data_IF_013831907266
#
_entry.id   IF_013831907266
#
_cell.length_a   1.000
_cell.length_b   1.000
_cell.length_c   1.000
_cell.angle_alpha   90.00
_cell.angle_beta   90.00
_cell.angle_gamma   90.00
#
_symmetry.space_group_name_H-M   'P 1'
#
loop_
_entity.id
_entity.type
_entity.pdbx_description
1 polymer ?
#
# COMPACT_ATOMS: atom_id res chain seq x y z
N UNK A 1 35.35 3.66 3.45
CA UNK A 1 35.41 4.23 4.66
C UNK A 1 34.37 3.21 5.36
N UNK A 2 34.95 2.18 6.72
CA UNK A 2 34.14 1.69 7.28
C UNK A 2 33.15 2.28 7.65
N UNK A 3 31.77 2.31 7.81
CA UNK A 3 31.22 2.97 8.92
C UNK A 3 31.31 2.41 9.83
N UNK A 4 30.55 3.10 10.87
CA UNK A 4 30.61 3.44 12.38
C UNK A 4 29.50 2.37 13.08
N UNK A 5 29.48 1.39 13.85
CA UNK A 5 28.38 1.03 14.15
C UNK A 5 27.18 1.61 14.69
N UNK A 6 27.54 2.83 15.39
CA UNK A 6 26.22 3.65 16.02
C UNK A 6 25.56 4.51 14.63
N UNK A 7 26.49 4.77 13.59
CA UNK A 7 25.67 5.21 11.97
C UNK A 7 24.73 4.16 11.38
N UNK A 8 25.30 2.40 11.63
CA UNK A 8 24.46 1.89 11.20
C UNK A 8 23.54 1.60 11.63
N UNK A 9 23.32 1.62 13.24
CA UNK A 9 21.88 1.35 14.08
C UNK A 9 21.02 2.52 13.99
N UNK A 10 21.61 3.79 13.89
CA UNK A 10 20.59 4.77 13.25
C UNK A 10 19.75 4.82 11.78
N UNK A 11 20.81 4.16 10.82
CA UNK A 11 20.01 4.29 9.65
C UNK A 11 19.07 3.01 9.72
N UNK A 12 19.11 1.62 10.73
CA UNK A 12 18.25 0.36 10.55
C UNK A 12 16.69 1.25 11.00
N UNK A 13 17.23 1.56 12.19
CA UNK A 13 16.00 2.00 12.91
C UNK A 13 15.40 3.06 12.09
N UNK A 14 16.10 4.10 11.50
CA UNK A 14 14.78 5.05 10.61
C UNK A 14 14.15 4.15 9.77
N UNK A 15 14.66 3.44 8.87
CA UNK A 15 14.70 2.46 7.96
C UNK A 15 13.15 1.58 8.51
N UNK A 16 13.54 1.21 9.78
CA UNK A 16 12.00 0.17 10.03
C UNK A 16 10.86 1.48 10.75
N UNK A 17 11.20 2.80 11.05
CA UNK A 17 10.30 3.72 11.31
C UNK A 17 9.66 3.99 10.09
N UNK A 18 10.29 4.29 8.88
CA UNK A 18 10.09 4.62 7.73
C UNK A 18 8.96 3.66 7.17
N UNK A 19 9.95 2.69 7.34
CA UNK A 19 8.66 0.83 6.76
C UNK A 19 7.60 1.08 7.22
N UNK A 20 7.43 1.31 8.59
CA UNK A 20 6.18 0.93 9.67
C UNK A 20 5.47 1.94 9.16
N UNK A 21 6.01 3.49 9.10
CA UNK A 21 5.18 4.70 8.72
C UNK A 21 3.77 4.51 7.63
N UNK A 22 4.97 4.20 6.20
CA UNK A 22 4.27 4.23 4.77
C UNK A 22 3.30 2.44 5.09
N UNK A 23 3.56 1.82 5.70
CA UNK A 23 3.03 0.45 5.51
C UNK A 23 1.05 0.80 6.46
N UNK A 24 1.59 1.88 7.94
CA UNK A 24 0.07 1.86 7.95
C UNK A 24 -0.50 3.26 7.39
N UNK A 25 0.45 4.12 6.65
CA UNK A 25 -0.58 4.68 5.56
C UNK A 25 -1.19 4.38 4.26
N UNK A 26 0.01 3.39 3.69
CA UNK A 26 -1.38 2.23 2.60
C UNK A 26 -2.79 1.55 3.55
N UNK A 27 -2.47 1.04 4.64
CA UNK A 27 -3.29 0.29 5.01
C UNK A 27 -4.22 0.62 5.41
N UNK A 28 -4.66 2.17 6.33
CA UNK A 28 -5.47 3.33 6.96
C UNK A 28 -6.25 4.05 5.40
N UNK A 29 -5.31 4.28 4.41
CA UNK A 29 -5.71 4.92 2.89
C UNK A 29 -6.81 3.57 2.52
N UNK A 30 -6.39 2.64 2.23
CA UNK A 30 -7.52 1.66 1.96
C UNK A 30 -8.75 1.02 2.59
N UNK A 31 -8.24 1.30 3.97
CA UNK A 31 -9.88 1.31 4.93
C UNK A 31 -10.67 2.34 4.61
N UNK A 32 -9.86 3.54 4.82
CA UNK A 32 -10.55 4.56 4.15
C UNK A 32 -11.85 4.86 2.88
N UNK A 33 -10.71 4.70 2.14
CA UNK A 33 -11.78 4.36 0.79
C UNK A 33 -12.84 2.95 1.02
N UNK A 34 -12.16 2.11 1.31
CA UNK A 34 -13.36 1.02 1.47
C UNK A 34 -14.76 1.44 2.22
N UNK A 35 -14.39 2.34 3.32
CA UNK A 35 -15.27 2.95 4.12
C UNK A 35 -16.68 4.68 3.26
N UNK A 36 -15.37 4.96 2.50
CA UNK A 36 -16.34 6.26 1.65
C UNK A 36 -17.02 5.18 0.20
N UNK A 37 -16.20 4.55 -0.26
CA UNK A 37 -17.04 3.88 -1.29
C UNK A 37 -18.87 3.26 -0.83
N UNK A 38 -18.62 2.64 0.65
CA UNK A 38 -19.56 1.93 1.13
C UNK A 38 -20.61 2.91 1.50
N UNK A 39 -20.20 4.27 1.96
CA UNK A 39 -21.05 5.56 2.35
C UNK A 39 -22.08 6.26 1.33
N UNK A 40 -21.45 6.26 -0.07
CA UNK A 40 -21.52 7.18 -1.39
C UNK A 40 -22.57 6.75 -1.66
N UNK A 41 -23.66 7.71 -1.80
CA UNK A 41 -24.68 7.02 -2.79
C UNK A 41 -24.38 7.84 -4.60
N UNK A 42 -24.85 6.49 -4.92
CA UNK A 42 -24.24 6.87 -6.90
C UNK A 42 -24.21 8.00 -7.23
N UNK A 43 -23.24 8.14 -8.51
CA UNK A 43 -23.01 9.06 -9.23
C UNK A 43 -22.56 10.41 -8.92
N UNK A 44 -22.65 10.83 -7.76
CA UNK A 44 -22.15 12.63 -7.65
C UNK A 44 -20.59 12.88 -7.02
N UNK A 45 -19.93 11.87 -6.37
CA UNK A 45 -18.81 12.38 -6.12
C UNK A 45 -17.46 11.29 -6.68
N UNK A 46 -17.66 10.62 -7.76
CA UNK A 46 -17.14 9.70 -8.10
C UNK A 46 -15.61 10.21 -8.78
N UNK A 47 -15.08 11.39 -9.24
CA UNK A 47 -14.40 11.70 -9.55
C UNK A 47 -12.74 11.94 -8.03
N UNK A 48 -13.26 12.59 -7.00
CA UNK A 48 -12.93 12.71 -5.78
C UNK A 48 -12.35 11.17 -5.47
N UNK A 49 -13.18 10.33 -5.74
CA UNK A 49 -12.78 9.40 -5.24
C UNK A 49 -12.17 8.33 -6.15
N UNK A 50 -12.24 8.72 -7.74
CA UNK A 50 -11.23 8.22 -8.53
C UNK A 50 -9.97 8.18 -8.45
N UNK A 51 -9.23 9.37 -8.29
CA UNK A 51 -8.20 10.06 -8.12
C UNK A 51 -7.78 9.73 -6.52
N UNK A 52 -8.57 9.35 -5.51
CA UNK A 52 -8.29 9.00 -4.36
C UNK A 52 -7.66 7.45 -4.30
N UNK A 53 -8.31 6.77 -5.44
CA UNK A 53 -7.82 5.29 -5.56
C UNK A 53 -6.51 5.31 -6.19
N UNK A 54 -6.33 6.12 -6.78
CA UNK A 54 -5.16 6.32 -7.67
C UNK A 54 -4.14 6.63 -7.02
N UNK A 55 -4.38 7.44 -5.97
CA UNK A 55 -3.10 7.93 -4.86
C UNK A 55 -2.69 6.30 -4.14
N UNK A 56 -3.42 5.62 -3.70
CA UNK A 56 -3.14 4.23 -3.54
C UNK A 56 -1.90 3.56 -3.88
N UNK A 57 -2.11 3.38 -5.59
CA UNK A 57 -0.59 3.05 -5.95
C UNK A 57 0.55 4.16 -5.80
N UNK A 58 0.34 5.23 -5.10
CA UNK A 58 1.80 6.26 -5.42
C UNK A 58 2.06 5.21 -3.63
N UNK A 59 1.14 5.25 -2.93
CA UNK A 59 1.57 5.08 -1.51
C UNK A 59 1.72 3.16 -1.35
N UNK A 60 1.25 2.63 -2.21
CA UNK A 60 2.15 0.87 -2.39
C UNK A 60 3.80 1.35 -2.62
N UNK A 61 3.97 2.19 -4.04
CA UNK A 61 5.08 2.32 -4.18
C UNK A 61 6.14 3.00 -3.08
N UNK A 62 5.76 4.27 -2.42
CA UNK A 62 6.41 4.24 -0.94
C UNK A 62 6.76 3.10 -0.19
N UNK A 63 5.80 2.39 0.09
CA UNK A 63 6.03 1.58 1.06
C UNK A 63 7.27 0.19 -0.10
N UNK A 64 6.88 -0.37 -0.80
CA UNK A 64 7.76 -0.84 -1.19
C UNK A 64 9.42 -0.24 -1.63
N UNK A 65 9.16 1.26 -1.86
CA UNK A 65 10.68 1.39 -1.15
C UNK A 65 11.32 1.52 -0.23
N UNK A 66 9.88 1.27 0.53
CA UNK A 66 10.39 1.53 1.74
C UNK A 66 11.14 0.04 2.72
N UNK A 67 10.51 -0.88 2.14
CA UNK A 67 10.73 -2.04 2.43
C UNK A 67 12.04 -3.15 1.76
N UNK A 68 12.59 -2.27 0.78
CA UNK A 68 13.82 -2.54 -0.13
C UNK A 68 14.77 -1.59 0.47
N UNK A 69 14.78 -0.55 1.12
CA UNK A 69 15.82 0.43 1.85
C UNK A 69 15.83 -0.38 3.32
N UNK A 70 14.63 -0.70 3.98
CA UNK A 70 14.97 -1.72 5.20
C UNK A 70 15.59 -3.01 5.09
N UNK A 71 15.93 -3.60 3.74
CA UNK A 71 16.37 -4.62 3.95
C UNK A 71 17.85 -4.74 3.44
N UNK A 72 18.03 -3.05 3.41
CA UNK A 72 19.62 -3.09 3.31
C UNK A 72 20.07 -2.71 4.38
N UNK A 73 19.87 -0.94 4.89
CA UNK A 73 19.49 -0.56 6.06
C UNK A 73 19.58 -0.89 7.10
N UNK A 74 18.68 -2.23 7.93
CA UNK A 74 18.38 -3.03 8.52
C UNK A 74 18.74 -4.68 8.66
N UNK A 75 18.86 -4.70 7.71
CA UNK A 75 19.52 -6.16 7.12
C UNK A 75 20.04 -6.94 8.47
N UNK A 76 20.85 -6.75 9.29
CA UNK A 76 21.03 -7.75 10.63
C UNK A 76 20.77 -7.16 11.82
N UNK A 77 19.60 -6.46 11.55
CA UNK A 77 18.45 -5.89 12.74
C UNK A 77 17.90 -7.20 13.15
N UNK A 78 17.02 -7.34 14.21
CA UNK A 78 16.15 -8.56 14.34
C UNK A 78 14.43 -8.41 13.87
N UNK A 79 14.46 -6.78 13.70
CA UNK A 79 13.33 -7.11 12.60
C UNK A 79 13.55 -7.08 11.56
N UNK A 80 14.00 -7.50 10.34
CA UNK A 80 14.60 -7.86 8.82
C UNK A 80 15.14 -9.18 9.40
N UNK A 81 15.89 -9.64 9.85
CA UNK A 81 16.22 -11.09 10.14
C UNK A 81 15.38 -12.42 10.32
N UNK A 82 14.30 -11.78 11.17
CA UNK A 82 13.11 -12.37 11.71
C UNK A 82 11.89 -13.22 10.30
N UNK A 83 11.88 -12.41 9.57
CA UNK A 83 11.38 -12.53 8.11
C UNK A 83 11.97 -12.72 6.78
N UNK A 84 13.44 -12.45 6.80
CA UNK A 84 14.83 -12.73 6.13
C UNK A 84 14.33 -11.49 5.46
N UNK A 85 15.59 -10.92 4.73
CA UNK A 85 15.95 -9.87 3.81
C UNK A 85 14.63 -10.52 2.81
N UNK A 86 14.92 -11.13 1.84
CA UNK A 86 14.28 -11.69 0.89
C UNK A 86 12.73 -11.38 0.86
N UNK A 87 12.05 -11.29 1.90
CA UNK A 87 10.54 -10.95 2.26
C UNK A 87 10.34 -9.57 1.83
N UNK A 88 11.30 -8.16 2.24
CA UNK A 88 11.21 -7.19 2.13
C UNK A 88 11.70 -6.57 0.95
N UNK A 89 12.79 -7.63 0.29
CA UNK A 89 12.94 -7.71 -1.06
C UNK A 89 12.35 -7.52 -2.57
N UNK A 90 11.31 -8.90 -1.89
CA UNK A 90 10.64 -9.56 -3.12
C UNK A 90 8.94 -9.32 -2.69
N UNK A 91 8.76 -10.47 -1.38
CA UNK A 91 7.27 -10.46 -1.43
C UNK A 91 6.35 -9.15 -0.84
N UNK A 92 7.35 -8.05 0.05
CA UNK A 92 6.85 -7.31 -0.13
C UNK A 92 6.29 -6.32 -1.30
N UNK A 93 7.20 -6.17 -2.37
CA UNK A 93 7.78 -5.31 -3.64
C UNK A 93 6.64 -5.96 -4.27
N UNK A 94 6.46 -7.52 -4.29
CA UNK A 94 5.10 -7.92 -5.34
C UNK A 94 4.17 -7.79 -4.71
N UNK A 95 3.80 -7.62 -3.45
CA UNK A 95 2.49 -7.23 -2.72
C UNK A 95 1.97 -5.72 -3.15
N UNK A 96 3.03 -5.01 -2.78
CA UNK A 96 2.91 -3.37 -3.88
C UNK A 96 2.45 -3.25 -4.78
N UNK A 97 3.47 -4.12 -5.76
CA UNK A 97 2.73 -4.06 -7.32
C UNK A 97 1.33 -5.07 -7.79
N UNK A 98 1.02 -5.36 -6.94
CA UNK A 98 -0.14 -6.19 -7.15
C UNK A 98 -1.15 -4.94 -6.74
N UNK A 99 -1.40 -4.30 -5.37
CA UNK A 99 -2.22 -3.44 -5.09
C UNK A 99 -2.00 -2.42 -6.06
N UNK A 100 -0.57 -1.80 -6.16
CA UNK A 100 -0.46 -0.70 -7.26
C UNK A 100 -1.39 -1.11 -8.57
N UNK A 101 -1.65 -2.57 -9.72
CA UNK A 101 -2.16 -2.85 -10.82
C UNK A 101 -3.81 -2.75 -10.35
N UNK A 102 -3.97 -3.06 -9.33
CA UNK A 102 -5.36 -3.41 -9.14
C UNK A 102 -5.91 -1.76 -8.85
N UNK A 103 -5.60 -1.06 -8.09
CA UNK A 103 -5.86 0.78 -7.76
C UNK A 103 -6.11 0.50 -9.01
N UNK A 104 -4.95 0.97 -10.18
CA UNK A 104 -5.53 1.41 -11.77
C UNK A 104 -6.51 1.01 -11.75
N UNK A 105 -6.28 -0.59 -12.05
CA UNK A 105 -7.74 -1.02 -13.07
C UNK A 105 -9.29 -0.59 -12.35
N UNK A 106 -9.24 -0.03 -10.51
CA UNK A 106 -10.32 0.34 -10.13
C UNK A 106 -10.97 1.53 -10.63
N UNK A 107 -9.57 2.61 -10.52
CA UNK A 107 -9.58 3.88 -10.92
C UNK A 107 -10.11 4.24 -12.45
N UNK A 108 -9.60 3.49 -13.00
CA UNK A 108 -10.11 3.46 -14.87
C UNK A 108 -11.44 2.96 -14.35
N UNK A 109 -11.77 2.10 -14.40
CA UNK A 109 -13.50 1.69 -13.54
C UNK A 109 -13.81 2.92 -13.44
N UNK A 110 -13.52 3.49 -12.18
CA UNK A 110 -15.01 4.53 -11.67
C UNK A 110 -14.68 5.67 -12.49
N UNK A 111 -13.52 5.82 -13.40
CA UNK A 111 -13.86 7.39 -13.99
C UNK A 111 -14.37 6.86 -15.59
N UNK A 112 -14.35 5.41 -15.94
CA UNK A 112 -15.76 5.24 -17.35
C UNK A 112 -16.83 5.49 -16.37
N UNK A 113 -17.49 5.19 -14.99
CA UNK A 113 -18.13 5.05 -14.15
C UNK A 113 -19.30 6.47 -14.35
N UNK A 114 -18.19 7.45 -13.88
CA UNK A 114 -18.19 8.89 -13.93
C UNK A 114 -19.25 9.11 -15.52
N UNK A 115 -19.18 8.70 -16.03
CA UNK A 115 -19.16 8.95 -17.34
C UNK A 115 -19.95 8.26 -17.91
N UNK A 116 -20.24 7.01 -17.22
CA UNK A 116 -21.43 5.91 -17.86
C UNK A 116 -21.46 4.92 -16.54
N UNK A 117 -22.53 5.87 -16.01
CA UNK A 117 -22.76 5.44 -14.90
C UNK A 117 -23.44 3.63 -14.76
N UNK A 118 -23.09 2.89 -14.19
CA UNK A 118 -23.36 1.42 -13.66
C UNK A 118 -23.40 0.74 -12.52
N UNK A 119 -25.07 0.34 -12.34
CA UNK A 119 -24.94 -0.05 -10.64
C UNK A 119 -24.52 -0.53 -9.73
N UNK A 120 -24.32 -0.43 -8.60
CA UNK A 120 -23.49 -1.13 -7.60
C UNK A 120 -21.67 -0.92 -7.92
N UNK A 121 -21.09 -0.30 -9.11
CA UNK A 121 -19.67 -0.21 -9.34
C UNK A 121 -18.96 0.51 -7.74
N UNK A 122 -19.65 1.08 -6.95
CA UNK A 122 -18.89 1.38 -6.06
C UNK A 122 -18.60 0.08 -4.96
N UNK A 123 -19.57 -0.38 -4.50
CA UNK A 123 -20.05 -1.56 -4.09
C UNK A 123 -18.66 -2.90 -3.77
N UNK A 124 -19.15 -2.89 -5.62
CA UNK A 124 -17.81 -3.64 -6.40
C UNK A 124 -16.55 -3.73 -5.89
N UNK A 125 -16.43 -2.47 -6.40
CA UNK A 125 -15.01 -1.61 -5.89
C UNK A 125 -14.31 -1.49 -4.52
N UNK A 126 -15.36 -1.46 -3.38
CA UNK A 126 -14.92 -1.96 -2.07
C UNK A 126 -14.75 -3.18 -1.67
N UNK A 127 -15.52 -4.10 -2.41
CA UNK A 127 -15.04 -5.36 -2.04
C UNK A 127 -13.95 -6.07 -2.72
N UNK A 128 -13.37 -5.35 -3.73
CA UNK A 128 -12.03 -5.99 -4.44
C UNK A 128 -10.74 -5.30 -3.82
N UNK A 129 -11.18 -3.94 -2.60
CA UNK A 129 -10.14 -3.13 -1.92
C UNK A 129 -10.09 -4.06 -0.72
N UNK A 130 -11.35 -4.83 -0.56
CA UNK A 130 -11.13 -5.17 1.36
C UNK A 130 -10.19 -6.98 0.91
N UNK A 131 -10.87 -7.23 -0.13
CA UNK A 131 -9.39 -8.57 -1.05
C UNK A 131 -8.25 -8.39 -0.74
N UNK A 132 -7.68 -6.78 -1.15
CA UNK A 132 -6.57 -6.61 -1.37
C UNK A 132 -6.12 -6.15 0.26
N UNK A 133 -6.67 -5.79 1.03
CA UNK A 133 -6.24 -5.27 2.50
C UNK A 133 -6.04 -6.73 3.08
N UNK A 134 -7.27 -7.48 2.74
CA UNK A 134 -6.66 -8.79 3.31
C UNK A 134 -5.45 -9.92 3.36
N UNK A 135 -5.81 -9.63 1.53
CA UNK A 135 -4.10 -10.22 1.72
C UNK A 135 -3.14 -9.49 1.80
N UNK A 136 -2.81 -8.53 1.62
CA UNK A 136 -1.66 -7.40 2.32
C UNK A 136 -1.62 -7.43 3.88
N UNK A 137 -2.93 -7.90 4.70
CA UNK A 137 -2.49 -8.31 6.09
C UNK A 137 -1.43 -9.58 5.93
N UNK A 138 -2.28 -10.49 5.41
CA UNK A 138 -1.17 -11.42 5.77
C UNK A 138 0.13 -11.77 5.26
N UNK A 139 0.43 -10.98 4.10
CA UNK A 139 2.04 -10.26 4.35
C UNK A 139 2.41 -9.47 5.19
N UNK A 140 2.06 -8.63 6.41
CA UNK A 140 2.43 -7.72 7.12
C UNK A 140 2.39 -8.06 8.51
N UNK A 141 2.06 -9.22 8.78
CA UNK A 141 1.75 -9.52 10.15
C UNK A 141 2.91 -10.66 10.25
#
# INVERSE_FOLDING_TARGET
MAQSLATRVLRGTRAILKYKKERDILMDSIRRYIATLRQVPEGNYLIEIALNIQSLKVQADKMKWASQTLAIDAASMSFVSSKSTQYYTVTIPEACDKVGRHTRQLSDILMDHVHRPVVNTEHAIALELEDALADLSIYLD
#
